data_IF_461298114637
#
_entry.id   IF_461298114637
#
_cell.length_a   1.000
_cell.length_b   1.000
_cell.length_c   1.000
_cell.angle_alpha   90.00
_cell.angle_beta   90.00
_cell.angle_gamma   90.00
#
_symmetry.space_group_name_H-M   'P 1'
#
loop_
_entity.id
_entity.type
_entity.pdbx_description
1 polymer ?
#
# COMPACT_ATOMS: atom_id res chain seq x y z
N UNK A 1 18.85 -7.23 25.07
CA UNK A 1 18.75 -7.56 23.41
C UNK A 1 17.77 -8.44 23.18
N UNK A 2 16.76 -9.41 23.86
CA UNK A 2 16.39 -9.69 22.76
C UNK A 2 14.93 -9.22 23.00
N UNK A 3 14.42 -8.40 23.63
CA UNK A 3 12.87 -7.63 23.23
C UNK A 3 13.50 -6.26 22.15
N UNK A 4 14.57 -6.02 21.59
CA UNK A 4 15.38 -5.34 20.61
C UNK A 4 14.81 -5.93 19.42
N UNK A 5 15.61 -6.92 19.19
CA UNK A 5 14.91 -8.31 18.04
C UNK A 5 13.67 -8.26 17.94
N UNK A 6 12.89 -8.39 18.84
CA UNK A 6 11.88 -9.14 18.85
C UNK A 6 10.81 -7.75 18.61
N UNK A 7 10.99 -6.79 18.89
CA UNK A 7 10.39 -5.02 18.52
C UNK A 7 11.02 -4.94 17.03
N UNK A 8 11.96 -5.39 16.70
CA UNK A 8 12.52 -5.23 15.10
C UNK A 8 12.14 -5.53 13.98
N UNK A 9 11.56 -7.31 14.71
CA UNK A 9 10.57 -8.08 13.88
C UNK A 9 9.05 -7.63 13.77
N UNK A 10 8.81 -7.03 14.94
CA UNK A 10 7.42 -6.21 14.53
C UNK A 10 7.49 -4.93 14.12
N UNK A 11 8.53 -4.29 13.91
CA UNK A 11 8.72 -3.39 12.95
C UNK A 11 8.99 -3.64 11.59
N UNK A 12 9.64 -4.66 11.52
CA UNK A 12 9.70 -4.97 9.67
C UNK A 12 8.32 -5.60 9.59
N UNK A 13 7.50 -6.29 9.92
CA UNK A 13 6.47 -6.85 9.94
C UNK A 13 5.25 -5.83 9.33
N UNK A 14 5.00 -4.66 10.79
CA UNK A 14 4.14 -3.64 10.26
C UNK A 14 4.48 -2.71 8.96
N UNK A 15 6.03 -2.38 8.56
CA UNK A 15 6.65 -1.96 7.76
C UNK A 15 6.66 -2.27 6.31
N UNK A 16 6.61 -3.71 6.35
CA UNK A 16 6.02 -4.74 5.25
C UNK A 16 4.78 -4.27 4.70
N UNK A 17 4.13 -3.60 5.67
CA UNK A 17 2.21 -3.22 5.60
C UNK A 17 2.32 -2.29 5.23
N UNK A 18 2.97 -1.29 5.46
CA UNK A 18 3.68 0.11 4.79
C UNK A 18 4.09 0.27 3.20
N UNK A 19 5.05 -0.19 3.33
CA UNK A 19 5.86 -0.79 1.86
C UNK A 19 4.55 -1.17 1.08
N UNK A 20 3.68 -1.95 1.52
CA UNK A 20 2.85 -2.38 0.20
C UNK A 20 2.08 -1.41 -0.12
N UNK A 21 1.13 -0.59 0.58
CA UNK A 21 0.68 0.57 0.39
C UNK A 21 0.85 1.41 0.09
N UNK A 22 2.57 1.83 0.45
CA UNK A 22 3.24 3.06 0.00
C UNK A 22 3.91 2.51 -1.86
N UNK A 23 3.68 0.64 -2.28
CA UNK A 23 4.05 0.70 -3.05
C UNK A 23 2.46 0.74 -4.49
N UNK A 24 1.53 1.05 -3.48
CA UNK A 24 0.12 1.15 -4.46
C UNK A 24 0.21 2.61 -4.68
N UNK A 25 0.71 3.62 -3.88
CA UNK A 25 0.98 5.05 -4.29
C UNK A 25 1.96 5.04 -5.57
N UNK A 26 2.92 4.40 -4.84
CA UNK A 26 4.07 5.15 -6.28
C UNK A 26 3.65 3.61 -7.63
N UNK A 27 2.94 3.41 -7.69
CA UNK A 27 2.73 2.44 -9.46
C UNK A 27 1.33 3.54 -9.42
N UNK A 28 0.21 4.07 -9.28
CA UNK A 28 -0.27 4.77 -9.67
C UNK A 28 0.10 6.51 -9.59
N UNK A 29 1.15 6.77 -9.07
CA UNK A 29 1.84 8.10 -9.29
C UNK A 29 2.92 7.90 -10.44
N UNK A 30 3.40 6.91 -10.53
CA UNK A 30 4.25 6.60 -12.15
C UNK A 30 3.62 6.35 -13.43
N UNK A 31 2.46 6.22 -13.30
CA UNK A 31 1.06 6.17 -14.37
C UNK A 31 0.17 7.72 -15.02
N UNK A 32 0.40 8.02 -13.48
CA UNK A 32 -0.56 9.11 -13.83
C UNK A 32 0.33 10.66 -13.32
N UNK A 33 1.22 10.66 -12.91
CA UNK A 33 1.99 11.97 -12.33
C UNK A 33 1.19 12.60 -10.93
N UNK A 34 0.23 11.84 -10.45
CA UNK A 34 -0.49 12.66 -9.03
C UNK A 34 -0.89 10.80 -8.31
N UNK A 35 -0.34 11.49 -7.26
CA UNK A 35 -0.70 10.66 -5.85
C UNK A 35 -2.42 10.38 -5.68
N UNK A 36 -2.58 8.89 -5.48
CA UNK A 36 -3.77 8.76 -4.93
C UNK A 36 -4.23 8.59 -3.69
N UNK A 37 -4.73 9.47 -2.87
CA UNK A 37 -4.92 9.67 -1.29
C UNK A 37 -5.64 9.01 -1.17
N UNK A 38 -6.51 8.11 -1.76
CA UNK A 38 -7.45 7.07 -1.67
C UNK A 38 -7.14 5.50 -1.52
N UNK A 39 -5.60 5.90 -1.56
CA UNK A 39 -4.63 4.08 -1.39
C UNK A 39 -5.21 3.81 -0.15
N UNK A 40 -5.09 4.12 0.94
CA UNK A 40 -5.31 3.59 2.37
C UNK A 40 -6.41 2.64 2.42
N UNK A 41 -7.82 3.67 1.90
CA UNK A 41 -9.06 3.64 1.86
C UNK A 41 -9.69 2.08 0.89
N UNK A 42 -8.86 2.23 0.04
CA UNK A 42 -8.80 1.33 -1.00
C UNK A 42 -7.99 -0.28 -0.42
N UNK A 43 -7.20 0.03 0.59
CA UNK A 43 -6.67 -0.93 1.70
C UNK A 43 -7.69 -1.61 2.35
N UNK A 44 -8.23 -0.72 2.91
CA UNK A 44 -9.06 -0.67 4.36
C UNK A 44 -10.26 -1.41 3.27
N UNK A 45 -10.89 -1.16 2.33
CA UNK A 45 -12.03 -1.99 1.40
C UNK A 45 -11.73 -3.43 1.18
N UNK A 46 -10.36 -3.35 0.93
CA UNK A 46 -9.96 -4.55 0.43
C UNK A 46 -10.23 -5.90 1.25
N UNK A 47 -9.77 -5.56 2.94
CA UNK A 47 -9.44 -6.17 3.79
C UNK A 47 -11.37 -6.26 4.28
N UNK A 48 -12.14 -5.55 3.83
CA UNK A 48 -14.04 -6.01 4.42
C UNK A 48 -14.29 -6.63 3.02
N UNK A 49 -13.77 -6.59 2.08
CA UNK A 49 -14.39 -7.86 1.35
C UNK A 49 -13.43 -9.19 1.78
N UNK A 50 -12.33 -9.15 2.16
CA UNK A 50 -11.85 -10.27 2.45
C UNK A 50 -12.61 -10.69 3.76
N UNK A 51 -13.01 -9.62 4.67
CA UNK A 51 -13.86 -10.29 5.87
C UNK A 51 -15.40 -10.59 5.19
N UNK A 52 -15.61 -10.12 4.28
CA UNK A 52 -17.40 -10.92 3.46
C UNK A 52 -16.68 -11.87 3.39
N UNK A 53 -15.65 -12.20 2.67
CA UNK A 53 -15.64 -13.61 1.75
C UNK A 53 -15.43 -14.82 2.85
N UNK A 54 -13.93 -14.58 3.76
CA UNK A 54 -13.71 -15.17 4.93
C UNK A 54 -14.77 -15.48 5.93
N UNK A 55 -15.11 -14.42 6.54
CA UNK A 55 -15.90 -14.79 7.77
C UNK A 55 -17.35 -14.13 7.63
N UNK A 56 -17.89 -13.53 6.64
CA UNK A 56 -19.47 -13.58 6.56
C UNK A 56 -19.54 -14.95 5.54
N UNK A 57 -19.61 -14.93 4.67
CA UNK A 57 -19.44 -16.24 3.39
C UNK A 57 -19.05 -17.54 3.86
N UNK A 58 -17.91 -17.56 4.74
CA UNK A 58 -17.71 -18.98 5.20
C UNK A 58 -16.51 -19.64 4.30
N UNK A 59 -15.98 -18.60 3.30
CA UNK A 59 -15.28 -19.32 2.22
C UNK A 59 -13.81 -20.04 2.88
N UNK A 60 -13.45 -20.98 1.89
CA UNK A 60 -11.59 -21.16 2.28
C UNK A 60 -10.76 -19.67 2.69
N UNK A 61 -10.09 -19.78 3.21
CA UNK A 61 -9.18 -18.28 2.92
C UNK A 61 -8.34 -18.46 1.68
N UNK A 62 -7.97 -18.69 1.39
CA UNK A 62 -7.48 -18.57 -0.11
C UNK A 62 -7.94 -18.57 -1.01
N UNK A 63 -9.36 -18.99 -1.38
CA UNK A 63 -10.62 -18.40 -2.25
C UNK A 63 -11.07 -17.41 -1.88
N UNK A 64 -11.46 -17.04 -0.61
CA UNK A 64 -11.73 -15.75 -0.13
C UNK A 64 -10.76 -14.33 -0.34
N UNK A 65 -9.39 -14.63 0.02
CA UNK A 65 -8.81 -14.16 -0.23
C UNK A 65 -8.13 -13.64 -1.63
N UNK A 66 -8.64 -14.67 -2.57
CA UNK A 66 -8.09 -14.54 -4.27
C UNK A 66 -9.14 -13.66 -4.67
N UNK A 67 -10.94 -14.02 -3.90
CA UNK A 67 -11.84 -13.23 -4.72
C UNK A 67 -12.16 -12.33 -4.20
N UNK A 68 -11.13 -11.46 -3.19
CA UNK A 68 -11.45 -9.81 -2.47
C UNK A 68 -10.21 -9.50 -3.84
N UNK A 69 -9.32 -10.54 -4.07
CA UNK A 69 -7.70 -9.52 -4.90
C UNK A 69 -8.82 -8.96 -6.42
N UNK A 70 -9.02 -10.05 -6.17
CA UNK A 70 -10.41 -9.72 -7.69
C UNK A 70 -11.44 -8.85 -8.07
N UNK A 71 -12.24 -8.91 -7.11
CA UNK A 71 -12.89 -7.58 -6.55
C UNK A 71 -12.77 -6.59 -6.55
N UNK A 72 -11.77 -6.47 -5.78
CA UNK A 72 -10.94 -5.05 -5.92
C UNK A 72 -10.06 -4.50 -6.67
N UNK A 73 -9.35 -5.11 -7.84
CA UNK A 73 -8.65 -5.09 -9.00
C UNK A 73 -9.66 -4.44 -9.56
N UNK A 74 -10.83 -5.15 -10.04
CA UNK A 74 -11.81 -4.65 -11.09
C UNK A 74 -12.55 -3.39 -10.20
N UNK A 75 -12.80 -3.23 -9.25
CA UNK A 75 -13.08 -1.98 -8.25
C UNK A 75 -12.06 -0.83 -8.32
N UNK A 76 -10.84 -1.28 -8.47
CA UNK A 76 -9.67 -0.04 -8.76
C UNK A 76 -10.22 0.09 -10.24
N UNK A 77 -10.35 -0.21 -10.98
CA UNK A 77 -10.33 -0.17 -12.57
C UNK A 77 -11.31 0.68 -12.74
N UNK A 78 -12.35 0.39 -12.37
CA UNK A 78 -13.92 1.16 -11.91
C UNK A 78 -13.78 2.68 -11.73
N UNK A 79 -12.81 2.56 -10.30
CA UNK A 79 -12.98 3.94 -9.47
C UNK A 79 -11.95 4.80 -10.75
N UNK A 80 -10.77 4.35 -11.61
CA UNK A 80 -10.35 5.27 -12.33
C UNK A 80 -10.85 5.59 -13.60
N UNK A 81 -11.82 4.38 -13.81
CA UNK A 81 -13.11 4.88 -15.30
C UNK A 81 -14.13 6.05 -14.99
N UNK A 82 -14.57 5.67 -14.04
CA UNK A 82 -15.63 6.64 -13.22
C UNK A 82 -15.32 8.10 -12.34
N UNK A 83 -14.36 8.32 -11.72
CA UNK A 83 -13.34 9.31 -10.91
C UNK A 83 -12.52 10.05 -11.32
N UNK A 84 -11.49 9.41 -12.06
CA UNK A 84 -10.40 9.97 -11.84
C UNK A 84 -10.22 9.89 -13.67
N UNK A 85 -10.58 9.38 -14.12
CA UNK A 85 -10.26 9.46 -15.84
C UNK A 85 -11.32 10.22 -16.83
N UNK A 86 -12.02 11.00 -16.44
CA UNK A 86 -13.09 12.24 -16.47
C UNK A 86 -12.21 13.93 -16.19
N UNK A 87 -11.66 13.58 -15.04
CA UNK A 87 -10.36 14.71 -14.80
C UNK A 87 -9.06 14.44 -15.05
N UNK A 88 -8.46 13.34 -15.89
CA UNK A 88 -7.61 13.43 -16.52
C UNK A 88 -7.04 14.93 -17.60
N UNK A 89 -5.75 15.45 -17.40
CA UNK A 89 -5.75 16.74 -17.86
C UNK A 89 -6.47 17.89 -17.24
N UNK A 90 -7.08 18.12 -16.13
CA UNK A 90 -7.14 18.87 -14.97
C UNK A 90 -5.72 19.39 -14.29
N UNK A 91 -5.93 20.54 -13.56
CA UNK A 91 -4.44 20.14 -12.90
C UNK A 91 -4.47 19.51 -11.68
N UNK A 92 -3.09 19.14 -11.50
CA UNK A 92 -3.17 18.06 -10.40
C UNK A 92 -3.72 17.89 -9.30
N UNK A 93 -4.19 19.49 -9.09
CA UNK A 93 -4.88 19.99 -7.71
C UNK A 93 -6.18 19.33 -7.73
N UNK A 94 -7.02 19.06 -8.56
CA UNK A 94 -8.17 18.29 -9.23
C UNK A 94 -8.02 16.76 -9.28
N UNK A 95 -7.33 16.41 -8.88
CA UNK A 95 -7.71 14.83 -9.19
C UNK A 95 -7.02 14.46 -7.84
N UNK A 96 -5.99 15.07 -6.96
CA UNK A 96 -5.71 14.54 -5.50
C UNK A 96 -7.20 14.92 -4.72
N UNK A 97 -7.34 16.24 -5.09
CA UNK A 97 -9.37 16.91 -4.47
C UNK A 97 -10.01 15.57 -4.54
N UNK A 98 -10.33 14.86 -5.61
CA UNK A 98 -10.96 13.91 -5.95
C UNK A 98 -10.98 12.91 -5.02
N UNK A 99 -9.08 12.00 -5.18
CA UNK A 99 -9.26 11.35 -4.42
C UNK A 99 -9.24 11.35 -3.13
N UNK A 100 -9.25 11.95 -2.54
CA UNK A 100 -9.72 12.43 -1.10
C UNK A 100 -10.64 12.17 -1.20
N UNK A 101 -11.74 12.77 -1.70
CA UNK A 101 -13.12 12.54 -2.26
C UNK A 101 -13.85 11.53 -2.06
N UNK A 102 -12.91 10.89 -3.02
CA UNK A 102 -13.36 9.03 -3.06
C UNK A 102 -13.13 8.14 -1.96
N UNK A 103 -12.20 8.83 -1.10
CA UNK A 103 -11.84 8.33 0.37
C UNK A 103 -12.61 8.32 1.07
N UNK A 104 -13.24 9.37 1.65
CA UNK A 104 -14.06 9.96 2.45
C UNK A 104 -15.30 8.98 1.88
N UNK A 105 -15.59 8.94 0.97
CA UNK A 105 -16.94 8.00 0.06
C UNK A 105 -16.34 6.68 0.38
N UNK A 106 -15.77 6.29 0.39
CA UNK A 106 -15.22 4.80 0.62
C UNK A 106 -15.70 4.14 2.57
N UNK A 107 -14.98 5.28 2.78
CA UNK A 107 -14.82 5.37 4.34
C UNK A 107 -16.25 5.32 5.05
N UNK A 108 -16.95 6.12 4.31
CA UNK A 108 -19.07 6.21 4.73
C UNK A 108 -19.39 5.28 4.30
N UNK A 109 -19.48 4.64 3.12
CA UNK A 109 -19.78 3.54 2.11
C UNK A 109 -20.03 2.16 3.11
N UNK A 110 -18.11 2.13 3.75
CA UNK A 110 -17.93 1.05 4.64
C UNK A 110 -18.73 0.90 5.66
N UNK A 111 -18.36 2.19 6.29
CA UNK A 111 -19.29 2.07 7.58
C UNK A 111 -20.66 2.01 7.30
N UNK A 112 -21.51 1.99 6.55
CA UNK A 112 -22.93 1.77 6.05
C UNK A 112 -23.08 0.71 5.94
N UNK A 113 -22.54 -0.52 5.37
CA UNK A 113 -22.16 -1.50 5.04
C UNK A 113 -21.74 -2.65 5.90
N UNK A 114 -20.97 -1.94 6.32
CA UNK A 114 -20.44 -3.26 7.68
C UNK A 114 -20.60 -2.96 8.77
N UNK A 115 -21.09 -1.39 8.92
CA UNK A 115 -21.01 -0.95 10.52
C UNK A 115 -19.74 -0.46 10.93
N UNK A 116 -19.49 0.48 12.59
CA UNK A 116 -18.30 0.92 12.95
C UNK A 116 -17.70 0.28 13.70
N UNK A 117 -17.61 -1.45 13.79
CA UNK A 117 -17.17 -2.19 14.56
C UNK A 117 -16.00 -2.55 14.32
N UNK A 118 -14.95 -3.40 15.45
CA UNK A 118 -13.85 -3.47 15.12
C UNK A 118 -13.77 -5.16 14.36
N UNK A 119 -13.21 -5.72 13.07
CA UNK A 119 -13.63 -6.91 13.00
C UNK A 119 -12.06 -7.29 12.52
N UNK A 120 -11.93 -8.88 12.87
CA UNK A 120 -10.51 -9.60 12.41
C UNK A 120 -11.16 -10.82 11.75
N UNK A 121 -9.83 -10.89 11.03
CA UNK A 121 -9.77 -12.03 9.75
C UNK A 121 -8.86 -12.96 10.35
N UNK A 122 -9.52 -14.32 11.03
CA UNK A 122 -8.64 -15.55 10.95
C UNK A 122 -8.22 -16.24 9.94
N UNK A 123 -7.04 -15.99 9.81
CA UNK A 123 -5.72 -16.61 9.42
C UNK A 123 -5.27 -17.66 9.37
N UNK A 124 -5.04 -18.72 8.57
CA UNK A 124 -4.33 -20.25 8.76
C UNK A 124 -2.56 -19.88 9.29
N UNK A 125 -2.34 -18.43 9.79
CA UNK A 125 -0.98 -18.72 10.20
C UNK A 125 -1.40 -17.80 12.00
N UNK A 126 -2.35 -17.58 12.35
CA UNK A 126 -2.36 -16.72 13.18
C UNK A 126 -2.99 -17.53 14.85
N UNK A 127 -2.71 -19.01 14.50
CA UNK A 127 -2.32 -19.79 15.78
C UNK A 127 -0.47 -20.62 15.87
N UNK A 128 0.28 -19.97 16.58
CA UNK A 128 1.08 -20.30 16.82
C UNK A 128 2.21 -19.35 16.88
N UNK A 129 3.05 -19.57 17.62
CA UNK A 129 4.42 -18.43 17.64
C UNK A 129 5.92 -20.08 17.67
N UNK A 130 6.89 -19.09 17.36
CA UNK A 130 8.57 -19.93 16.77
C UNK A 130 8.57 -18.95 18.03
N UNK A 131 9.35 -20.22 18.90
CA UNK A 131 10.16 -20.32 20.05
C UNK A 131 11.34 -20.69 19.68
N UNK A 132 12.38 -19.88 19.58
CA UNK A 132 13.87 -20.11 19.02
C UNK A 132 14.57 -19.27 20.80
N UNK A 133 14.83 -20.68 21.14
CA UNK A 133 15.23 -19.91 22.61
C UNK A 133 14.68 -19.21 23.49
N UNK A 134 14.99 -18.17 23.95
CA UNK A 134 14.38 -17.40 24.41
C UNK A 134 13.20 -16.35 23.68
N UNK A 135 13.52 -16.37 22.45
CA UNK A 135 12.98 -15.00 21.52
C UNK A 135 11.70 -16.15 21.04
N UNK A 136 10.96 -15.66 21.05
CA UNK A 136 9.08 -15.52 20.86
C UNK A 136 8.55 -14.68 19.54
N UNK A 137 8.82 -15.34 18.52
CA UNK A 137 7.81 -15.09 17.16
C UNK A 137 6.62 -15.28 16.81
N UNK A 138 5.65 -14.54 16.83
CA UNK A 138 4.21 -14.66 16.61
C UNK A 138 4.31 -15.25 14.90
N UNK A 139 3.51 -15.99 14.40
CA UNK A 139 3.49 -16.31 12.92
C UNK A 139 2.91 -15.25 11.95
N UNK A 140 2.37 -14.82 12.60
CA UNK A 140 1.43 -13.67 11.63
C UNK A 140 2.54 -12.69 11.07
N UNK A 141 3.13 -11.97 12.15
CA UNK A 141 4.40 -11.24 11.63
C UNK A 141 5.59 -12.07 10.81
N UNK A 142 5.61 -12.83 10.62
CA UNK A 142 6.72 -14.04 9.77
C UNK A 142 6.12 -14.35 8.67
N UNK A 143 5.02 -14.35 8.35
CA UNK A 143 3.78 -14.54 7.49
C UNK A 143 3.61 -13.54 6.17
N UNK A 144 3.32 -12.24 6.89
CA UNK A 144 3.46 -10.58 6.98
C UNK A 144 4.77 -10.73 5.84
N UNK A 145 5.97 -10.74 6.18
CA UNK A 145 7.08 -10.40 5.58
C UNK A 145 7.24 -11.37 4.66
N UNK A 146 6.89 -12.93 5.24
CA UNK A 146 7.37 -13.71 3.58
C UNK A 146 6.40 -13.13 2.51
N UNK A 147 4.97 -13.05 2.57
CA UNK A 147 4.18 -12.68 1.90
C UNK A 147 4.33 -11.81 1.43
N UNK A 148 5.12 -10.33 1.56
CA UNK A 148 5.23 -9.14 0.99
C UNK A 148 6.73 -9.63 0.34
N UNK A 149 7.64 -10.04 0.57
CA UNK A 149 8.58 -10.55 -0.55
C UNK A 149 8.31 -11.67 -1.92
N UNK A 150 7.12 -12.52 -1.74
CA UNK A 150 7.15 -13.25 -2.80
C UNK A 150 6.09 -12.10 -3.46
N UNK A 151 4.93 -10.79 -2.73
CA UNK A 151 4.44 -10.30 -3.83
C UNK A 151 5.40 -9.24 -4.21
N UNK A 152 6.39 -8.60 -4.04
CA UNK A 152 7.00 -7.81 -4.35
C UNK A 152 7.93 -8.65 -5.04
N UNK A 153 8.68 -9.62 -5.58
CA UNK A 153 9.23 -10.46 -6.46
C UNK A 153 8.01 -10.64 -7.50
N UNK A 154 6.89 -11.01 -7.64
CA UNK A 154 5.81 -11.04 -8.27
C UNK A 154 5.88 -9.78 -9.24
N UNK A 155 5.27 -8.74 -8.37
CA UNK A 155 5.30 -7.47 -9.33
C UNK A 155 6.77 -6.92 -9.85
N UNK A 156 8.03 -7.62 -9.50
CA UNK A 156 8.97 -7.43 -10.13
C UNK A 156 9.26 -7.96 -11.03
N UNK A 157 8.62 -9.55 -11.34
CA UNK A 157 8.44 -10.19 -12.63
C UNK A 157 7.75 -9.85 -13.15
N UNK A 158 6.73 -9.10 -12.98
CA UNK A 158 5.38 -8.92 -14.20
C UNK A 158 5.74 -7.29 -14.29
N UNK A 159 6.85 -6.71 -13.78
CA UNK A 159 6.91 -5.53 -14.64
C UNK A 159 8.51 -5.81 -14.96
N UNK A 160 9.50 -6.61 -15.08
CA UNK A 160 10.55 -6.85 -16.05
C UNK A 160 10.17 -7.39 -17.52
N UNK A 161 9.19 -8.84 -17.23
CA UNK A 161 9.16 -10.01 -18.07
C UNK A 161 7.97 -10.09 -18.24
N UNK A 162 7.09 -8.87 -18.08
CA UNK A 162 6.02 -8.99 -19.52
C UNK A 162 6.05 -7.47 -20.00
N UNK A 163 4.70 -7.89 -21.08
CA UNK A 163 4.72 -6.80 -22.31
C UNK A 163 4.15 -5.67 -21.80
N UNK A 164 3.50 -5.93 -20.80
CA UNK A 164 2.30 -4.90 -20.08
C UNK A 164 3.21 -4.37 -19.29
N UNK A 165 3.78 -4.64 -18.14
CA UNK A 165 5.42 -3.85 -17.54
C UNK A 165 6.21 -2.89 -18.42
N UNK A 166 6.49 -3.35 -19.58
CA UNK A 166 7.23 -2.64 -20.53
C UNK A 166 6.54 -1.27 -21.11
N UNK A 167 5.00 -1.39 -21.63
CA UNK A 167 4.11 -0.29 -21.89
C UNK A 167 3.73 0.33 -20.72
N UNK A 168 3.65 -0.11 -19.44
CA UNK A 168 3.51 0.65 -18.10
C UNK A 168 5.04 1.68 -18.01
N UNK A 169 6.18 1.29 -17.97
CA UNK A 169 7.73 1.60 -18.05
C UNK A 169 7.47 2.72 -19.35
N UNK A 170 7.00 2.43 -20.63
CA UNK A 170 7.45 3.70 -21.27
C UNK A 170 6.47 4.72 -21.40
N UNK A 171 5.00 4.16 -20.66
CA UNK A 171 3.68 5.47 -20.45
C UNK A 171 4.36 6.24 -19.40
N UNK A 172 5.01 5.83 -18.42
CA UNK A 172 5.81 6.52 -17.39
C UNK A 172 6.87 7.49 -17.57
N UNK A 173 7.58 6.89 -18.50
CA UNK A 173 8.60 7.82 -19.12
C UNK A 173 8.44 9.16 -19.76
N UNK A 174 7.14 9.20 -20.70
CA UNK A 174 6.69 9.94 -21.72
C UNK A 174 5.17 9.25 -21.98
N UNK A 175 4.23 9.29 -21.60
CA UNK A 175 2.80 9.30 -22.02
C UNK A 175 2.47 9.45 -22.65
N UNK A 176 2.80 11.20 -24.45
CA UNK A 176 2.79 11.06 -25.12
C UNK A 176 3.45 10.72 -26.56
N UNK A 177 4.64 10.13 -26.26
CA UNK A 177 5.81 9.36 -26.97
C UNK A 177 5.37 8.00 -27.14
N UNK A 178 4.73 6.98 -26.07
CA UNK A 178 3.98 5.96 -26.06
C UNK A 178 2.72 6.43 -26.58
N UNK A 179 1.79 6.95 -26.90
CA UNK A 179 0.73 7.03 -27.61
C UNK A 179 0.87 6.87 -29.04
N UNK A 180 1.85 7.96 -29.24
CA UNK A 180 2.01 7.84 -30.67
C UNK A 180 2.79 6.79 -30.79
N UNK A 181 3.50 5.86 -30.15
CA UNK A 181 4.18 4.57 -30.99
C UNK A 181 3.10 3.48 -30.49
N UNK A 182 1.67 3.32 -30.66
CA UNK A 182 0.79 2.64 -30.70
C UNK A 182 0.12 2.34 -29.16
N UNK A 183 0.80 2.66 -27.84
CA UNK A 183 0.47 1.89 -26.60
C UNK A 183 -0.75 2.41 -26.14
N UNK A 184 -2.03 1.40 -26.01
CA UNK A 184 -3.39 1.98 -25.34
C UNK A 184 -3.59 2.73 -24.02
N UNK A 185 -2.14 3.97 -23.72
CA UNK A 185 -2.15 4.42 -22.21
C UNK A 185 -3.41 4.29 -21.20
N UNK A 186 -4.67 4.70 -22.14
CA UNK A 186 -5.90 4.68 -21.07
C UNK A 186 -6.09 3.49 -20.50
N UNK A 187 -6.11 2.23 -21.25
CA UNK A 187 -5.51 0.56 -20.68
C UNK A 187 -4.73 1.02 -20.11
N UNK A 188 -3.52 1.28 -19.77
CA UNK A 188 -2.76 0.97 -19.16
C UNK A 188 -2.45 1.69 -17.40
N UNK A 189 -3.17 3.04 -17.82
CA UNK A 189 -3.55 3.52 -16.30
C UNK A 189 -4.72 2.70 -15.79
N UNK A 190 -5.70 2.20 -16.61
CA UNK A 190 -6.96 0.92 -15.79
C UNK A 190 -6.01 -0.23 -15.42
N UNK A 191 -5.18 -0.62 -15.75
CA UNK A 191 -4.81 -1.91 -15.23
C UNK A 191 -3.36 -1.75 -13.84
N UNK A 192 -2.99 -0.41 -14.06
CA UNK A 192 -2.22 0.17 -12.98
C UNK A 192 -3.04 0.29 -11.69
N UNK A 193 -3.58 0.85 -12.12
CA UNK A 193 -4.96 1.41 -10.66
C UNK A 193 -5.69 -0.26 -10.13
N UNK A 194 -6.01 -1.14 -11.13
CA UNK A 194 -6.26 -2.34 -11.13
C UNK A 194 -5.50 -3.53 -10.00
N UNK A 195 -4.34 -3.07 -10.07
CA UNK A 195 -3.32 -3.69 -10.04
C UNK A 195 -2.47 -3.03 -8.59
N UNK A 196 -2.47 -1.80 -8.65
CA UNK A 196 -2.43 -0.51 -6.74
C UNK A 196 -3.66 -1.53 -5.61
N UNK A 197 -5.19 -1.04 -6.33
CA UNK A 197 -6.19 -1.94 -5.75
C UNK A 197 -5.81 -3.42 -5.21
N UNK A 198 -5.58 -4.95 -5.93
CA UNK A 198 -5.19 -5.65 -5.68
C UNK A 198 -3.98 -5.12 -4.64
N UNK A 199 -2.49 -4.58 -5.02
CA UNK A 199 -1.81 -5.03 -3.98
C UNK A 199 -2.27 -4.18 -2.55
N UNK A 200 -3.23 -2.83 -2.82
CA UNK A 200 -3.58 -2.86 -1.60
C UNK A 200 -4.51 -3.79 -0.53
N UNK A 201 -5.65 -4.69 -1.16
CA UNK A 201 -6.33 -5.00 -1.22
C UNK A 201 -4.89 -6.45 -0.41
N UNK A 202 -3.93 -6.70 -0.84
CA UNK A 202 -3.04 -7.68 0.33
C UNK A 202 -2.79 -7.13 1.52
N UNK A 203 -2.28 -5.97 1.08
CA UNK A 203 -1.84 -5.62 2.42
C UNK A 203 -2.95 -5.29 3.72
N UNK A 204 -3.79 -4.79 3.11
CA UNK A 204 -5.63 -5.19 3.93
C UNK A 204 -5.40 -6.71 4.43
N UNK A 205 -5.52 -7.30 4.13
CA UNK A 205 -5.66 -9.02 4.64
C UNK A 205 -4.35 -9.29 5.21
N UNK A 206 -3.15 -8.80 5.12
CA UNK A 206 -1.87 -8.82 5.89
C UNK A 206 -2.16 -8.16 7.11
N UNK A 207 -2.36 -7.14 7.14
CA UNK A 207 -2.96 -6.13 8.08
C UNK A 207 -3.79 -7.12 9.28
N UNK A 208 -5.07 -7.74 9.07
CA UNK A 208 -6.18 -7.76 9.34
C UNK A 208 -5.37 -8.73 11.01
N UNK A 209 -4.57 -9.85 11.06
CA UNK A 209 -4.52 -10.55 12.17
C UNK A 209 -3.37 -9.72 13.27
N UNK A 210 -3.23 -8.63 12.46
CA UNK A 210 -1.88 -7.72 13.49
C UNK A 210 -3.06 -6.87 14.47
N UNK A 211 -3.81 -6.23 13.65
CA UNK A 211 -4.80 -5.41 14.10
C UNK A 211 -5.88 -5.50 13.25
N UNK A 212 -7.07 -4.82 13.85
CA UNK A 212 -8.49 -5.07 13.48
C UNK A 212 -9.01 -4.30 11.96
N UNK A 213 -9.96 -4.28 11.39
CA UNK A 213 -10.76 -4.00 10.16
C UNK A 213 -11.45 -2.60 10.86
N UNK A 214 -11.29 -1.62 10.76
CA UNK A 214 -12.53 -0.46 10.99
C UNK A 214 -12.83 0.61 9.85
N UNK A 215 -13.65 1.14 10.25
CA UNK A 215 -13.79 2.15 8.88
C UNK A 215 -13.05 3.09 8.44
N UNK A 216 -12.06 3.47 9.50
CA UNK A 216 -10.91 4.61 9.53
C UNK A 216 -9.64 3.95 9.70
N UNK A 217 -9.17 2.83 9.52
CA UNK A 217 -8.07 2.20 9.43
C UNK A 217 -7.41 2.42 8.27
N UNK A 218 -7.95 2.69 7.23
CA UNK A 218 -7.52 3.09 5.90
C UNK A 218 -6.77 4.56 5.72
N UNK A 219 -7.65 5.59 6.33
CA UNK A 219 -6.87 6.77 6.80
C UNK A 219 -5.84 7.33 7.39
N UNK A 220 -5.64 6.15 8.75
CA UNK A 220 -4.42 6.23 9.39
C UNK A 220 -3.34 5.50 8.50
N UNK A 221 -3.67 4.27 8.62
CA UNK A 221 -2.24 3.68 7.59
C UNK A 221 -1.92 4.65 6.33
N UNK A 222 -2.81 4.89 5.71
CA UNK A 222 -2.59 5.62 4.32
C UNK A 222 -1.98 6.54 4.52
N UNK A 223 -2.37 7.30 5.74
CA UNK A 223 -0.84 8.79 5.70
C UNK A 223 0.11 7.97 6.64
N UNK A 224 0.10 7.35 7.50
CA UNK A 224 1.80 6.31 7.63
C UNK A 224 2.24 5.91 6.34
N UNK A 225 1.78 5.52 5.57
CA UNK A 225 2.57 4.43 4.37
C UNK A 225 3.19 6.13 3.62
N UNK A 226 2.38 7.19 3.39
CA UNK A 226 2.80 8.14 2.55
C UNK A 226 4.22 8.60 2.68
N UNK A 227 4.66 8.82 4.13
CA UNK A 227 5.82 9.22 4.41
C UNK A 227 6.83 7.90 3.93
N UNK A 228 6.51 6.30 3.87
CA UNK A 228 7.37 5.77 3.47
C UNK A 228 7.60 5.56 2.03
N UNK A 229 6.62 6.04 1.21
CA UNK A 229 6.69 6.21 -0.46
C UNK A 229 7.49 7.41 -0.58
N UNK A 230 7.36 8.53 0.27
CA UNK A 230 8.48 9.35 0.25
C UNK A 230 9.65 9.30 0.49
N UNK A 231 9.91 8.70 1.18
CA UNK A 231 11.29 8.06 1.67
C UNK A 231 12.03 7.12 0.86
N UNK A 232 10.66 6.33 0.32
CA UNK A 232 11.70 5.54 -0.51
C UNK A 232 11.91 5.83 -1.88
N UNK A 233 11.27 6.75 -2.29
CA UNK A 233 11.32 7.72 -3.61
C UNK A 233 9.71 7.07 -4.41
N UNK A 234 9.01 8.40 -5.02
CA UNK A 234 7.81 8.02 -5.93
C UNK A 234 8.42 7.38 -7.19
N UNK A 235 9.50 7.49 -7.66
CA UNK A 235 10.05 7.11 -8.85
C UNK A 235 10.32 5.16 -8.64
N UNK A 236 10.11 5.13 -7.58
CA UNK A 236 11.57 3.83 -7.20
C UNK A 236 10.36 3.05 -6.67
N UNK A 237 9.57 1.74 -7.10
CA UNK A 237 9.34 0.91 -7.05
C UNK A 237 9.83 0.02 -5.56
N UNK A 238 11.01 -0.61 -5.72
CA UNK A 238 11.56 -1.26 -4.23
C UNK A 238 12.38 0.34 -2.68
N UNK A 239 12.21 1.02 -3.84
CA UNK A 239 12.26 2.25 -2.61
C UNK A 239 11.01 2.62 -1.84
N UNK A 240 9.76 2.49 -2.68
CA UNK A 240 8.52 2.31 -1.69
C UNK A 240 8.64 0.68 -0.42
N UNK A 241 9.30 -0.32 -0.86
CA UNK A 241 9.07 -1.31 0.22
C UNK A 241 9.93 -1.08 1.01
N UNK A 242 11.46 -0.78 0.68
CA UNK A 242 12.10 -0.02 1.69
C UNK A 242 12.04 0.81 2.45
N UNK A 243 11.44 2.22 2.14
CA UNK A 243 10.89 3.27 2.78
C UNK A 243 9.86 2.48 3.55
N UNK A 244 8.59 1.45 3.34
CA UNK A 244 8.09 1.52 4.29
C UNK A 244 8.80 0.46 5.30
N UNK A 245 9.86 -0.45 5.41
CA UNK A 245 10.13 -0.88 6.22
C UNK A 245 10.47 -0.29 7.32
N UNK A 246 12.03 0.79 6.43
CA UNK A 246 11.92 2.13 7.28
C UNK A 246 11.50 2.65 8.46
N UNK A 247 9.95 2.99 8.12
CA UNK A 247 9.54 3.92 8.82
C UNK A 247 8.55 2.98 9.81
N UNK A 248 8.16 1.43 9.48
CA UNK A 248 7.77 0.36 10.31
C UNK A 248 8.77 0.24 11.44
N UNK A 249 10.01 0.68 11.35
CA UNK A 249 11.43 0.15 12.30
C UNK A 249 11.09 1.26 13.10
N UNK A 250 11.24 2.34 12.63
CA UNK A 250 11.85 3.65 13.31
C UNK A 250 9.81 3.79 13.84
N UNK A 251 8.71 3.32 13.67
CA UNK A 251 7.50 3.58 14.31
C UNK A 251 7.30 2.86 15.35
N UNK A 252 8.02 1.39 15.21
CA UNK A 252 8.09 -0.15 16.34
C UNK A 252 9.00 0.62 17.27
N UNK A 253 10.17 0.92 16.96
CA UNK A 253 11.76 1.52 17.96
C UNK A 253 10.78 2.73 18.64
N UNK A 254 10.11 3.60 17.96
CA UNK A 254 9.91 4.82 18.51
C UNK A 254 8.87 4.79 20.17
N UNK A 255 7.69 3.59 19.06
CA UNK A 255 7.03 3.42 20.65
C UNK A 255 7.43 2.60 21.62
N UNK A 256 8.70 1.58 21.48
CA UNK A 256 8.93 1.15 22.61
C UNK A 256 10.28 1.66 23.30
N UNK A 257 11.21 2.94 23.24
CA UNK A 257 12.16 3.71 23.81
C UNK A 257 11.79 5.05 24.29
N UNK A 258 10.79 5.61 23.54
CA UNK A 258 10.12 6.92 23.68
C UNK A 258 9.14 7.12 24.88
N UNK A 259 8.40 8.25 24.80
CA UNK A 259 7.50 8.52 25.20
C UNK A 259 6.08 8.27 24.41
N UNK A 260 5.11 7.85 25.18
CA UNK A 260 3.43 7.75 24.64
C UNK A 260 3.47 8.60 23.53
N UNK A 261 2.80 8.42 22.60
CA UNK A 261 2.64 9.33 21.19
C UNK A 261 3.61 9.57 20.23
N UNK A 262 4.74 8.97 20.84
CA UNK A 262 6.07 8.92 19.84
C UNK A 262 6.17 8.25 18.62
N UNK A 263 5.31 7.21 18.92
CA UNK A 263 5.14 6.16 17.63
C UNK A 263 4.43 6.82 16.32
N UNK A 264 3.45 7.64 16.69
CA UNK A 264 2.40 8.31 15.90
C UNK A 264 3.01 9.56 15.13
N UNK A 265 3.94 10.02 15.86
CA UNK A 265 4.45 11.57 14.94
C UNK A 265 5.63 10.95 14.57
N UNK A 266 6.69 9.63 14.72
CA UNK A 266 7.88 9.68 14.16
C UNK A 266 8.19 9.40 13.01
N UNK A 267 7.03 9.13 11.99
CA UNK A 267 6.39 8.49 10.47
C UNK A 267 7.14 10.00 10.08
N UNK A 268 6.42 10.86 10.27
CA UNK A 268 6.27 12.11 10.11
C UNK A 268 7.08 13.30 10.29
N UNK A 269 7.83 12.73 11.55
CA UNK A 269 9.41 14.01 11.63
C UNK A 269 10.31 13.10 10.34
N UNK A 270 10.46 11.58 10.53
CA UNK A 270 11.04 11.29 9.04
C UNK A 270 10.39 11.89 7.48
N UNK A 271 9.50 11.96 7.63
CA UNK A 271 9.41 12.65 6.36
C UNK A 271 9.58 14.48 6.04
N UNK A 272 9.59 14.85 7.26
CA UNK A 272 10.06 15.91 6.80
C UNK A 272 11.52 16.51 6.87
N UNK A 273 12.21 15.12 7.39
CA UNK A 273 14.01 15.32 7.84
C UNK A 273 14.41 15.28 6.27
N UNK A 274 13.48 13.93 5.40
CA UNK A 274 13.72 13.71 4.32
C UNK A 274 13.51 14.52 3.13
N UNK A 275 12.44 15.72 3.05
CA UNK A 275 11.89 16.40 2.38
C UNK A 275 12.91 17.62 2.54
N UNK A 276 13.50 17.58 3.95
CA UNK A 276 14.72 19.07 3.92
C UNK A 276 16.15 18.41 3.39
N UNK A 277 16.05 17.12 3.42
CA UNK A 277 17.76 16.62 3.21
C UNK A 277 18.22 16.08 2.17
N UNK A 278 16.92 15.50 1.60
CA UNK A 278 16.90 14.62 0.27
C UNK A 278 15.16 14.34 -0.88
N UNK A 279 14.86 15.90 -1.00
CA UNK A 279 13.36 15.13 -1.32
C UNK A 279 13.00 15.03 -2.51
N UNK A 280 14.26 13.72 -3.23
CA UNK A 280 14.12 13.24 -4.59
C UNK A 280 13.74 11.81 -3.82
N UNK A 281 14.02 11.27 -2.15
CA UNK A 281 13.66 10.04 -1.80
C UNK A 281 15.06 9.45 -1.41
N UNK A 282 15.04 8.45 -0.90
CA UNK A 282 16.74 7.15 -1.18
C UNK A 282 16.95 6.80 -2.62
N UNK A 283 15.54 6.76 -2.91
CA UNK A 283 15.58 5.47 -4.48
C UNK A 283 15.60 6.73 -5.68
N UNK A 284 15.32 7.92 -5.25
CA UNK A 284 14.75 8.72 -6.44
C UNK A 284 15.60 8.78 -7.55
N UNK A 285 15.24 9.44 -8.68
CA UNK A 285 15.62 9.49 -10.16
C UNK A 285 16.30 11.04 -9.52
N UNK A 286 17.08 11.46 -9.94
CA UNK A 286 18.04 12.62 -10.06
C UNK A 286 17.38 13.29 -11.43
N UNK A 287 16.26 13.69 -11.66
CA UNK A 287 15.70 14.68 -12.47
C UNK A 287 16.48 16.10 -12.70
N UNK A 288 17.82 15.78 -13.70
CA UNK A 288 18.26 17.18 -14.29
C UNK A 288 17.50 18.08 -14.57
N UNK A 289 16.81 19.19 -14.03
CA UNK A 289 16.05 20.30 -14.42
C UNK A 289 16.81 20.54 -15.80
N UNK A 290 17.06 20.45 -16.90
CA UNK A 290 17.49 21.07 -18.08
C UNK A 290 16.73 22.21 -17.65
N UNK A 291 17.60 23.74 -17.26
CA UNK A 291 17.20 24.92 -17.49
C UNK A 291 17.35 25.28 -18.84
#
# INVERSE_FOLDING_TARGET
>A
MLDFVQQLVSGVALGCVYGLIALGFVLVYKATEVVNFAQGDLMMLGGFFAFTFIGMMGLNYWVGFAGAVAAMALFGMLAERVVVRPILGYPQFSIIMATIGLGYFLRSVSGMIWGTDDFKIDTPFSQGVLRIGSLVLAHDKLSVIAATVILCALLWLFFNKTMLGTAMRASSENMLAAYYMGIPVKRVVSIVWAISAAVATCAGVLLAPITFIHSNVGLVLGLKAFPAAVLGGFGSIPGAVVGGVLIGVIESMAGFYLAEGWKDVAPYVVLLAVLLLKPEGLFGLHVRKKV
#
